data_IF_068029578432
#
_entry.id   IF_068029578432
#
_cell.length_a   1.000
_cell.length_b   1.000
_cell.length_c   1.000
_cell.angle_alpha   90.00
_cell.angle_beta   90.00
_cell.angle_gamma   90.00
#
_symmetry.space_group_name_H-M   'P 1'
#
loop_
_entity.id
_entity.type
_entity.pdbx_description
1 polymer ?
#
# COMPACT_ATOMS: atom_id res chain seq x y z
N UNK A 1 -13.43 15.32 4.70
CA UNK A 1 -12.75 14.43 4.86
C UNK A 1 -11.88 14.43 5.97
N UNK A 2 -12.13 13.17 7.33
CA UNK A 2 -11.58 13.13 8.70
C UNK A 2 -10.69 12.11 8.86
N UNK A 3 -9.75 12.52 9.80
CA UNK A 3 -9.02 11.23 10.70
C UNK A 3 -9.60 9.74 10.22
N UNK A 4 -10.24 9.86 10.61
CA UNK A 4 -11.34 8.33 10.89
C UNK A 4 -11.58 8.26 9.40
N UNK A 5 -11.89 9.04 8.43
CA UNK A 5 -12.03 8.39 6.61
C UNK A 5 -10.54 7.74 6.35
N UNK A 6 -9.34 8.71 6.91
CA UNK A 6 -8.41 7.90 6.52
C UNK A 6 -7.86 6.68 7.15
N UNK A 7 -7.99 6.36 8.19
CA UNK A 7 -8.20 5.28 9.38
C UNK A 7 -8.89 4.08 8.36
N UNK A 8 -10.11 4.33 7.91
CA UNK A 8 -11.05 3.64 7.13
C UNK A 8 -10.46 2.71 6.09
N UNK A 9 -9.82 4.23 5.22
CA UNK A 9 -9.39 3.71 3.81
C UNK A 9 -7.86 2.55 4.30
N UNK A 10 -7.24 3.28 5.17
CA UNK A 10 -6.06 2.43 5.10
C UNK A 10 -6.11 1.20 5.49
N UNK A 11 -6.83 1.15 7.09
CA UNK A 11 -7.91 -0.37 7.31
C UNK A 11 -8.45 -1.48 6.11
N UNK A 12 -9.19 -1.23 5.28
CA UNK A 12 -9.46 -1.02 4.09
C UNK A 12 -8.22 -2.15 3.30
N UNK A 13 -6.64 -0.91 3.22
CA UNK A 13 -5.54 -1.45 2.37
C UNK A 13 -5.10 -2.91 2.67
N UNK A 14 -5.06 -2.94 4.21
CA UNK A 14 -4.62 -3.76 4.92
C UNK A 14 -5.47 -5.15 5.15
N UNK A 15 -6.55 -4.81 4.69
CA UNK A 15 -7.51 -5.84 5.08
C UNK A 15 -6.88 -6.90 2.98
N UNK A 16 -7.10 -5.91 2.36
CA UNK A 16 -6.95 -6.48 1.35
C UNK A 16 -5.62 -7.26 0.46
N UNK A 17 -4.67 -6.68 1.39
CA UNK A 17 -3.38 -6.91 1.07
C UNK A 17 -3.19 -8.06 1.64
N UNK A 18 -4.17 -8.45 2.72
CA UNK A 18 -3.86 -9.65 3.74
C UNK A 18 -4.41 -10.88 2.74
N UNK A 19 -5.62 -10.35 2.38
CA UNK A 19 -6.28 -11.50 1.08
C UNK A 19 -5.73 -11.45 0.03
N UNK A 20 -4.93 -10.70 -0.26
CA UNK A 20 -3.77 -10.91 -1.72
C UNK A 20 -2.63 -11.88 -1.42
N UNK A 21 -1.84 -11.40 0.11
CA UNK A 21 -0.90 -12.33 0.24
C UNK A 21 -1.19 -13.70 0.34
N UNK A 22 -2.51 -13.94 0.60
CA UNK A 22 -2.94 -15.18 0.81
C UNK A 22 -2.81 -16.12 -0.16
N UNK A 23 -3.00 -15.61 -1.17
CA UNK A 23 -2.76 -16.12 -3.23
C UNK A 23 -1.24 -16.10 -3.07
N UNK A 24 -0.53 -14.65 -2.83
CA UNK A 24 0.89 -14.93 -3.32
C UNK A 24 1.56 -15.75 -2.50
N UNK A 25 1.45 -15.84 -1.35
CA UNK A 25 2.24 -17.38 -0.52
C UNK A 25 2.24 -18.84 -1.63
N UNK A 26 0.77 -19.00 -2.45
CA UNK A 26 0.79 -20.12 -2.90
C UNK A 26 1.76 -20.24 -4.18
N UNK A 27 2.47 -18.70 -4.73
CA UNK A 27 3.23 -19.03 -5.79
C UNK A 27 4.38 -19.28 -5.50
N UNK A 28 4.84 -20.59 -6.58
CA UNK A 28 6.63 -20.71 -6.59
C UNK A 28 7.44 -19.30 -6.52
N UNK A 29 8.61 -19.57 -5.66
CA UNK A 29 9.85 -18.43 -5.50
C UNK A 29 9.99 -17.89 -7.05
N UNK A 30 9.83 -18.84 -8.40
CA UNK A 30 10.33 -18.28 -9.92
C UNK A 30 8.84 -17.74 -10.14
N UNK A 31 7.32 -18.20 -9.77
CA UNK A 31 6.02 -17.06 -10.20
C UNK A 31 5.88 -15.64 -9.75
N UNK A 32 6.81 -15.76 -8.50
CA UNK A 32 7.22 -14.65 -7.57
C UNK A 32 7.51 -13.09 -7.97
N UNK A 33 8.69 -14.25 -8.90
CA UNK A 33 10.13 -13.05 -9.44
C UNK A 33 10.05 -13.03 -11.14
N UNK A 34 9.38 -14.14 -11.55
CA UNK A 34 9.05 -13.95 -13.02
C UNK A 34 9.03 -12.82 -14.01
N UNK A 35 9.43 -12.69 -14.71
CA UNK A 35 9.36 -10.93 -15.43
C UNK A 35 7.96 -11.43 -16.33
N UNK A 36 6.99 -10.18 -16.29
CA UNK A 36 6.29 -10.29 -17.08
C UNK A 36 6.16 -8.32 -17.77
N UNK A 37 5.18 -8.59 -18.57
CA UNK A 37 4.84 -7.40 -19.35
C UNK A 37 4.22 -6.43 -18.91
N UNK A 38 4.67 -5.09 -18.96
CA UNK A 38 3.79 -4.03 -18.01
C UNK A 38 3.99 -3.95 -16.44
N UNK A 39 3.59 -2.90 -15.67
CA UNK A 39 3.62 -2.70 -14.00
C UNK A 39 4.95 -2.19 -14.00
N UNK A 40 5.51 -3.10 -12.96
CA UNK A 40 6.96 -3.19 -12.21
C UNK A 40 7.53 -4.34 -13.05
N UNK A 41 7.46 -5.00 -13.46
CA UNK A 41 7.73 -6.60 -14.09
C UNK A 41 8.06 -7.63 -13.35
N UNK A 42 7.08 -7.41 -12.39
CA UNK A 42 6.98 -9.06 -11.67
C UNK A 42 5.97 -8.68 -10.95
N UNK A 43 5.41 -9.44 -10.21
CA UNK A 43 4.58 -9.45 -8.76
C UNK A 43 5.28 -9.29 -7.67
N UNK A 44 6.25 -10.03 -7.45
CA UNK A 44 7.45 -8.96 -6.30
C UNK A 44 7.91 -7.26 -6.61
N UNK A 45 7.88 -7.19 -7.64
CA UNK A 45 8.40 -6.05 -7.91
C UNK A 45 7.35 -4.83 -7.57
N UNK A 46 6.36 -5.38 -8.65
CA UNK A 46 5.02 -4.13 -8.09
C UNK A 46 4.68 -4.34 -6.76
N UNK A 47 4.84 -5.32 -5.78
CA UNK A 47 4.15 -4.91 -4.50
C UNK A 47 5.19 -4.33 -3.59
N UNK A 48 6.66 -4.20 -4.12
CA UNK A 48 7.77 -3.96 -3.39
C UNK A 48 7.97 -2.34 -4.01
N UNK A 49 7.36 -2.06 -5.09
CA UNK A 49 7.35 -0.33 -5.19
C UNK A 49 5.69 0.12 -4.65
N UNK A 50 4.82 -0.76 -4.28
CA UNK A 50 3.42 -0.45 -3.69
C UNK A 50 3.82 0.26 -2.21
N UNK A 51 4.63 -0.69 -1.44
CA UNK A 51 5.48 -1.01 -0.30
C UNK A 51 5.96 0.39 0.09
N UNK A 52 7.01 0.48 -0.97
CA UNK A 52 8.10 1.50 -0.79
C UNK A 52 7.43 2.89 -0.83
N UNK A 53 6.20 3.02 -2.22
CA UNK A 53 5.67 4.40 -2.33
C UNK A 53 4.72 4.85 -0.73
N UNK A 54 4.13 3.67 -0.43
CA UNK A 54 3.08 3.77 0.81
C UNK A 54 4.23 4.52 2.38
N UNK A 55 5.27 3.82 2.50
CA UNK A 55 6.11 4.16 2.86
C UNK A 55 6.65 5.34 3.07
N UNK A 56 7.31 5.98 2.04
CA UNK A 56 7.93 7.27 1.41
C UNK A 56 6.95 8.27 1.38
N UNK A 57 5.78 7.89 1.30
CA UNK A 57 4.44 9.29 1.01
C UNK A 57 4.24 9.71 2.76
N UNK A 58 3.87 7.98 3.36
CA UNK A 58 4.07 8.58 5.24
C UNK A 58 5.10 9.17 5.95
N UNK A 59 6.41 8.79 5.18
CA UNK A 59 7.36 10.08 6.02
C UNK A 59 7.41 11.52 5.69
N UNK A 60 7.22 11.62 4.19
CA UNK A 60 7.01 12.69 4.25
C UNK A 60 5.68 13.71 5.01
N UNK A 61 4.57 13.03 5.20
CA UNK A 61 3.74 13.09 5.81
C UNK A 61 3.68 13.69 7.33
N UNK A 62 5.16 12.82 7.70
CA UNK A 62 5.38 13.23 9.30
C UNK A 62 6.50 13.69 9.11
N UNK A 63 6.90 15.05 8.48
CA UNK A 63 7.96 15.51 8.11
C UNK A 63 9.10 14.90 7.66
N UNK A 64 9.97 13.49 7.89
CA UNK A 64 10.76 13.27 7.37
C UNK A 64 11.06 13.37 6.06
N UNK A 65 12.06 13.06 5.45
CA UNK A 65 13.24 12.80 4.23
C UNK A 65 12.40 11.20 4.00
N UNK A 66 11.90 11.10 2.81
CA UNK A 66 11.88 9.82 2.60
C UNK A 66 13.28 9.17 2.01
N UNK A 67 13.08 7.76 2.91
CA UNK A 67 14.90 6.80 2.73
C UNK A 67 14.31 6.41 1.89
N UNK A 68 15.88 5.60 1.35
CA UNK A 68 16.10 5.11 -0.31
C UNK A 68 14.66 4.11 -0.59
N UNK A 69 14.63 4.34 -1.73
CA UNK A 69 13.70 3.11 -2.52
C UNK A 69 13.86 1.65 -1.97
N UNK A 70 13.22 0.84 -1.85
CA UNK A 70 13.23 -0.47 -1.55
C UNK A 70 13.42 -1.37 -2.72
N UNK A 71 14.71 -2.02 -2.67
CA UNK A 71 15.12 -3.21 -3.49
C UNK A 71 14.54 -4.05 -4.03
N UNK A 72 13.31 -4.73 -4.83
CA UNK A 72 12.67 -5.77 -4.93
C UNK A 72 13.91 -7.19 -4.62
N UNK A 73 14.95 -6.76 -4.79
CA UNK A 73 16.07 -8.04 -4.99
C UNK A 73 16.20 -8.46 -3.27
N UNK A 74 16.04 -7.32 -2.64
CA UNK A 74 15.74 -7.53 -0.99
C UNK A 74 14.83 -8.64 -0.39
N UNK A 75 13.89 -8.94 -1.17
CA UNK A 75 12.71 -8.90 -1.04
C UNK A 75 12.16 -11.04 -1.71
N UNK A 76 13.24 -11.81 -1.67
CA UNK A 76 12.92 -13.30 -2.68
C UNK A 76 11.91 -14.12 -2.14
N UNK A 77 11.47 -13.75 -1.04
CA UNK A 77 10.04 -14.54 -0.86
C UNK A 77 9.15 -13.24 -0.42
N UNK A 78 7.66 -14.13 -1.03
CA UNK A 78 6.06 -13.46 -0.15
C UNK A 78 6.74 -12.95 1.73
N UNK A 79 6.97 -13.82 2.57
CA UNK A 79 7.21 -13.99 3.91
C UNK A 79 7.96 -12.62 4.50
N UNK A 80 9.06 -12.21 3.60
CA UNK A 80 9.99 -11.19 3.66
C UNK A 80 9.17 -9.83 3.38
N UNK A 81 8.65 -9.91 2.26
CA UNK A 81 7.82 -8.23 2.09
C UNK A 81 6.56 -8.65 2.68
N UNK A 82 5.48 -9.80 3.30
CA UNK A 82 4.79 -9.51 4.38
C UNK A 82 5.58 -8.91 5.80
N UNK A 83 6.69 -9.29 6.13
CA UNK A 83 6.82 -8.71 7.17
C UNK A 83 7.40 -7.45 7.21
N UNK A 84 7.64 -6.89 6.12
CA UNK A 84 8.12 -5.32 5.78
C UNK A 84 6.54 -4.77 5.97
N UNK A 85 6.24 -5.26 5.11
CA UNK A 85 4.52 -4.82 5.16
C UNK A 85 3.62 -4.06 6.94
N UNK A 86 3.82 -5.28 7.30
CA UNK A 86 3.44 -5.24 8.49
C UNK A 86 3.97 -4.23 9.25
N UNK A 87 5.38 -3.92 9.29
CA UNK A 87 6.32 -2.77 10.02
C UNK A 87 5.41 -1.02 9.72
N UNK A 88 5.33 -1.64 7.69
CA UNK A 88 4.64 0.02 7.69
C UNK A 88 3.39 0.06 7.90
N UNK A 89 2.41 -0.89 8.60
CA UNK A 89 1.21 -1.34 8.61
C UNK A 89 1.41 -0.60 9.69
N UNK A 90 2.08 -0.79 11.03
CA UNK A 90 2.20 -0.50 12.52
C UNK A 90 2.51 0.80 12.51
N UNK A 91 3.62 1.69 11.94
CA UNK A 91 3.84 2.57 11.52
C UNK A 91 2.83 3.44 11.33
N UNK A 92 1.88 2.89 9.85
CA UNK A 92 0.80 4.07 9.99
C UNK A 92 -0.42 4.47 10.66
N UNK A 93 -0.46 3.35 11.41
CA UNK A 93 -1.25 3.00 12.44
C UNK A 93 -1.31 3.60 13.28
N UNK A 94 0.37 4.31 14.45
CA UNK A 94 0.25 4.88 15.17
C UNK A 94 0.68 6.01 14.52
N UNK A 95 0.97 7.14 13.27
CA UNK A 95 0.55 7.64 12.93
C UNK A 95 -0.74 8.44 12.73
N UNK A 96 -1.46 7.69 12.61
CA UNK A 96 -2.51 8.40 12.44
C UNK A 96 -3.34 8.63 13.72
N UNK A 97 -2.84 7.75 14.86
CA UNK A 97 -3.53 8.44 16.15
C UNK A 97 -2.64 9.95 16.70
N UNK A 98 -1.64 10.50 16.37
CA UNK A 98 -1.27 11.50 16.43
C UNK A 98 -2.28 12.55 15.61
N UNK A 99 -2.67 12.49 15.31
CA UNK A 99 -3.50 13.21 14.15
C UNK A 99 -4.94 13.87 14.41
N UNK A 100 -5.44 15.07 14.45
CA UNK A 100 -6.67 15.87 14.25
C UNK A 100 -6.78 15.88 13.13
N UNK A 101 -8.47 16.24 12.54
CA UNK A 101 -8.83 16.37 11.45
C UNK A 101 -7.96 17.91 10.99
N UNK A 102 -8.08 19.01 12.07
CA UNK A 102 -7.32 20.35 11.84
C UNK A 102 -6.16 19.98 10.66
N UNK A 103 -5.11 18.92 11.22
CA UNK A 103 -3.85 18.79 10.35
C UNK A 103 -4.08 18.03 9.29
N UNK A 104 -5.14 17.71 8.80
CA UNK A 104 -5.42 17.51 7.44
C UNK A 104 -5.37 18.62 6.42
N UNK A 105 -5.68 19.60 6.98
CA UNK A 105 -5.43 20.91 6.11
C UNK A 105 -4.01 21.50 5.76
N UNK A 106 -2.69 20.39 6.55
CA UNK A 106 -1.39 21.26 6.69
C UNK A 106 -0.75 21.20 5.39
N UNK A 107 -0.64 22.12 4.88
CA UNK A 107 0.68 21.81 3.60
C UNK A 107 1.87 21.15 4.36
N UNK A 108 2.17 19.80 2.99
CA UNK A 108 3.45 19.83 3.22
C UNK A 108 4.23 19.58 1.51
N UNK A 109 5.42 20.42 1.73
CA UNK A 109 6.38 20.29 0.98
C UNK A 109 6.86 18.81 0.61
N UNK A 110 6.73 18.65 -0.90
CA UNK A 110 7.87 17.40 -0.96
C UNK A 110 8.38 17.78 -2.58
N UNK A 111 9.29 16.98 -3.07
CA UNK A 111 9.71 17.11 -4.57
C UNK A 111 9.54 15.28 -5.08
N UNK A 112 9.09 15.45 -6.27
CA UNK A 112 8.63 13.70 -7.02
C UNK A 112 8.98 14.48 -8.52
N UNK A 113 10.00 13.04 -8.88
CA UNK A 113 10.33 13.07 -10.43
C UNK A 113 11.01 14.33 -10.77
N UNK A 114 11.94 15.09 -10.40
CA UNK A 114 12.65 15.77 -10.27
C UNK A 114 12.90 17.12 -9.23
N UNK A 115 13.58 18.19 -9.17
CA UNK A 115 14.28 19.04 -8.29
C UNK A 115 12.98 20.03 -7.64
N UNK A 116 11.67 20.22 -8.48
CA UNK A 116 10.53 20.94 -8.03
C UNK A 116 10.24 20.59 -7.33
N UNK A 117 10.13 21.91 -6.08
CA UNK A 117 9.08 21.79 -4.79
C UNK A 117 7.82 21.74 -5.15
N UNK A 118 6.49 21.03 -5.19
CA UNK A 118 5.20 20.94 -4.98
C UNK A 118 5.18 21.03 -3.50
N UNK A 119 3.60 21.29 -2.94
CA UNK A 119 3.29 21.37 -1.76
C UNK A 119 1.70 20.78 -2.13
N UNK A 120 1.33 20.31 -1.26
CA UNK A 120 -0.39 19.36 -1.03
C UNK A 120 0.01 19.49 0.41
N UNK A 121 -1.98 19.28 0.27
CA UNK A 121 -2.52 18.97 1.86
C UNK A 121 -2.08 17.94 2.45
N UNK A 122 -2.03 17.02 3.36
CA UNK A 122 -1.21 16.28 4.38
C UNK A 122 -2.60 15.32 3.81
N UNK A 123 -3.87 15.97 4.20
CA UNK A 123 -4.97 14.73 4.23
C UNK A 123 -5.10 14.49 1.91
N UNK A 124 -4.86 15.24 1.30
CA UNK A 124 -5.05 14.76 0.08
C UNK A 124 -3.18 14.02 -0.43
N UNK A 125 -2.19 14.16 0.65
CA UNK A 125 -1.09 13.09 0.20
C UNK A 125 -1.71 11.76 0.81
N UNK A 126 -2.22 11.70 2.18
CA UNK A 126 -2.75 10.44 2.78
C UNK A 126 -3.70 9.80 2.03
N UNK A 127 -4.93 10.32 1.44
CA UNK A 127 -5.74 9.84 0.58
C UNK A 127 -4.57 8.63 -0.53
N UNK A 128 -4.30 10.00 -1.21
CA UNK A 128 -2.94 9.50 -2.37
C UNK A 128 -2.36 8.42 -1.73
N UNK A 129 -1.88 8.36 -0.95
CA UNK A 129 -1.10 6.90 -0.64
C UNK A 129 -2.06 5.62 -0.37
N UNK A 130 -3.22 5.65 0.54
CA UNK A 130 -4.25 5.16 0.34
C UNK A 130 -4.83 4.15 -0.98
N UNK A 131 -5.02 5.58 -1.65
CA UNK A 131 -5.58 5.07 -3.40
C UNK A 131 -4.52 4.36 -4.24
N UNK A 132 -3.39 5.00 -3.76
CA UNK A 132 -2.18 4.35 -5.26
C UNK A 132 -2.24 2.42 -4.62
N UNK A 133 -2.24 2.72 -3.33
CA UNK A 133 -2.12 0.75 -3.25
C UNK A 133 -3.18 0.18 -3.56
N UNK A 134 -4.52 0.88 -4.14
CA UNK A 134 -5.43 0.29 -4.58
C UNK A 134 -5.22 0.21 -6.28
N UNK A 135 -4.28 0.61 -7.17
CA UNK A 135 -3.96 0.62 -8.05
C UNK A 135 -2.90 -0.34 -8.39
N UNK A 136 -1.81 -0.20 -7.14
CA UNK A 136 -1.13 -1.72 -7.59
C UNK A 136 -1.55 -3.35 -7.18
N UNK A 137 -2.57 -3.36 -6.04
CA UNK A 137 -3.39 -4.30 -5.82
C UNK A 137 -3.73 -4.68 -7.68
N UNK A 138 -4.81 -4.03 -7.87
CA UNK A 138 -5.37 -4.00 -9.08
C UNK A 138 -4.77 -5.00 -10.22
N UNK A 139 -3.12 -4.38 -10.45
CA UNK A 139 -2.52 -5.22 -11.37
C UNK A 139 -1.81 -6.57 -11.07
N UNK A 140 -1.50 -6.65 -9.37
CA UNK A 140 -0.80 -7.38 -9.45
C UNK A 140 -2.57 -8.78 -9.07
N UNK A 141 -3.51 -8.54 -9.21
CA UNK A 141 -4.60 -8.92 -9.06
C UNK A 141 -4.62 -9.88 -10.88
N UNK A 142 -4.39 -8.70 -11.44
CA UNK A 142 -4.45 -9.29 -13.23
C UNK A 142 -3.44 -10.48 -13.45
N UNK A 143 -1.63 -10.48 -12.73
CA UNK A 143 -0.66 -10.83 -12.75
C UNK A 143 -1.34 -12.25 -12.27
N UNK A 144 -1.49 -12.68 -10.92
CA UNK A 144 -2.25 -13.53 -10.53
C UNK A 144 -3.02 -14.02 -11.61
N UNK A 145 -4.45 -13.40 -12.25
CA UNK A 145 -5.26 -14.71 -12.87
C UNK A 145 -4.78 -14.98 -14.22
N UNK A 146 -3.63 -14.36 -14.77
CA UNK A 146 -2.63 -14.79 -15.86
C UNK A 146 -1.85 -16.05 -15.92
N UNK A 147 -1.22 -16.63 -14.30
CA UNK A 147 -0.65 -17.50 -13.94
C UNK A 147 -1.74 -18.28 -13.41
N UNK A 148 -2.82 -18.25 -13.60
CA UNK A 148 -4.14 -19.08 -13.26
C UNK A 148 -4.60 -19.38 -11.77
N UNK A 149 -3.82 -18.23 -10.88
CA UNK A 149 -4.67 -17.75 -9.37
C UNK A 149 -5.45 -16.49 -9.69
N UNK A 150 -6.55 -17.85 -8.65
CA UNK A 150 -7.62 -16.71 -8.18
C UNK A 150 -7.13 -15.49 -7.21
N UNK A 151 -7.37 -14.01 -7.66
CA UNK A 151 -6.84 -13.37 -6.42
C UNK A 151 -7.93 -12.99 -5.62
N UNK A 152 -9.20 -13.50 -5.55
CA UNK A 152 -10.43 -13.63 -5.06
C UNK A 152 -11.09 -11.80 -5.05
N UNK A 153 -11.77 -11.65 -4.31
CA UNK A 153 -12.53 -10.21 -4.06
C UNK A 153 -11.95 -9.31 -3.29
N UNK A 154 -11.48 -7.96 -3.03
CA UNK A 154 -10.75 -7.08 -2.10
C UNK A 154 -11.59 -5.82 -2.94
N UNK A 155 -12.53 -6.03 -3.46
CA UNK A 155 -13.41 -4.06 -3.24
C UNK A 155 -14.21 -3.58 -1.97
N UNK A 156 -13.81 -2.37 -1.70
CA UNK A 156 -13.91 -1.92 -0.51
C UNK A 156 -15.40 -2.37 -0.05
N UNK A 157 -16.05 -2.86 -1.04
CA UNK A 157 -17.40 -2.66 -0.61
C UNK A 157 -17.89 -4.21 0.33
N UNK A 158 -16.74 -5.41 -0.21
CA UNK A 158 -16.76 -6.40 0.95
C UNK A 158 -16.40 -6.20 2.11
N UNK A 159 -15.19 -5.47 2.39
CA UNK A 159 -14.49 -4.87 3.71
C UNK A 159 -16.21 -4.63 4.55
N UNK A 160 -16.70 -3.53 3.93
CA UNK A 160 -17.48 -3.13 4.59
C UNK A 160 -18.92 -3.75 5.37
N UNK A 161 -19.36 -5.21 4.10
CA UNK A 161 -19.96 -5.72 3.99
C UNK A 161 -19.22 -7.35 5.48
N UNK A 162 -18.05 -7.33 5.61
CA UNK A 162 -17.25 -8.14 6.65
C UNK A 162 -17.43 -7.19 8.11
N UNK A 163 -17.02 -6.02 8.34
CA UNK A 163 -17.26 -5.41 9.33
C UNK A 163 -18.85 -5.11 10.10
N UNK A 164 -19.70 -5.65 9.26
CA UNK A 164 -20.47 -5.15 9.51
C UNK A 164 -21.45 -6.51 10.55
N UNK A 165 -20.60 -7.76 9.66
CA UNK A 165 -21.20 -8.57 10.30
C UNK A 165 -20.01 -9.47 11.80
N UNK A 166 -19.20 -8.62 12.08
CA UNK A 166 -18.69 -8.85 13.40
C UNK A 166 -18.74 -7.82 14.81
N UNK A 167 -19.51 -6.85 13.90
CA UNK A 167 -20.01 -5.98 15.07
C UNK A 167 -21.67 -6.43 15.32
N UNK A 168 -22.20 -7.45 15.08
CA UNK A 168 -23.70 -7.72 15.44
C UNK A 168 -23.38 -9.08 15.92
#
# INVERSE_FOLDING_TARGET
MSVKDLESLFHYGYWANRRLFGVISQLTPEQFTQPVAGSYGSIRNTMVHALSAEWGWLDRCGGRERGERLNPDDYPTAESLVQSWNSVEGYVREFLTTLKDEDLARNIEFTIGGPEKRSMLLGHLMQHAAVHGVHHRGQVALLLRLLGYAPGNFDILFYYAEQRHVAA
#
